data_IF_959990670192
#
_entry.id   IF_959990670192
#
_cell.length_a   1.000
_cell.length_b   1.000
_cell.length_c   1.000
_cell.angle_alpha   90.00
_cell.angle_beta   90.00
_cell.angle_gamma   90.00
#
_symmetry.space_group_name_H-M   'P 1'
#
loop_
_entity.id
_entity.type
_entity.pdbx_description
1 polymer ?
#
# COMPACT_ATOMS: atom_id res chain seq x y z
N UNK A 1 -27.42 -14.65 11.19
CA UNK A 1 -26.29 -14.31 10.38
C UNK A 1 -25.06 -14.09 10.45
N UNK A 2 -24.30 -15.63 10.51
CA UNK A 2 -22.96 -15.41 11.06
C UNK A 2 -22.10 -14.75 9.78
N UNK A 3 -21.26 -13.72 9.42
CA UNK A 3 -20.96 -13.68 8.14
C UNK A 3 -19.23 -14.50 8.65
N UNK A 4 -19.35 -15.12 7.43
CA UNK A 4 -18.02 -16.24 7.62
C UNK A 4 -16.92 -15.29 7.11
N UNK A 5 -16.01 -15.39 7.80
CA UNK A 5 -14.66 -14.99 7.45
C UNK A 5 -14.47 -16.11 6.68
N UNK A 6 -14.03 -15.53 5.41
CA UNK A 6 -13.41 -16.10 4.62
C UNK A 6 -12.43 -16.07 4.71
N UNK A 7 -11.65 -17.55 5.16
CA UNK A 7 -9.99 -17.67 5.24
C UNK A 7 -9.50 -17.45 4.10
N UNK A 8 -8.11 -16.90 4.08
CA UNK A 8 -7.50 -17.01 2.87
C UNK A 8 -6.65 -18.49 2.68
N UNK A 9 -6.79 -18.47 1.17
CA UNK A 9 -6.10 -20.18 0.72
C UNK A 9 -5.07 -20.43 1.06
N UNK A 10 -4.64 -21.58 1.37
CA UNK A 10 -3.16 -21.86 1.63
C UNK A 10 -1.93 -20.83 0.23
N UNK A 11 -3.20 -20.84 -1.09
CA UNK A 11 -2.17 -20.06 -1.87
C UNK A 11 -1.74 -18.62 -2.17
N UNK A 12 -2.91 -17.87 -1.58
CA UNK A 12 -2.82 -16.54 -1.03
C UNK A 12 -2.25 -16.27 0.30
N UNK A 13 -1.91 -17.02 1.81
CA UNK A 13 -1.21 -17.27 2.64
C UNK A 13 0.00 -17.67 2.23
N UNK A 14 1.03 -18.39 1.51
CA UNK A 14 1.84 -18.93 0.60
C UNK A 14 2.54 -17.85 -0.52
N UNK A 15 1.81 -17.43 -0.73
CA UNK A 15 2.48 -16.06 -1.72
C UNK A 15 2.79 -14.67 -0.94
N UNK A 16 1.94 -14.47 0.42
CA UNK A 16 2.48 -13.63 1.05
C UNK A 16 3.19 -13.86 2.68
N UNK A 17 3.69 -14.70 2.61
CA UNK A 17 4.63 -15.52 3.21
C UNK A 17 6.24 -15.86 2.22
N UNK A 18 5.55 -16.01 1.19
CA UNK A 18 6.80 -16.03 0.37
C UNK A 18 7.69 -14.33 0.11
N UNK A 19 7.00 -13.84 -0.01
CA UNK A 19 6.93 -12.43 0.16
C UNK A 19 8.38 -11.92 1.06
N UNK A 20 8.27 -12.79 2.57
CA UNK A 20 8.78 -12.02 3.71
C UNK A 20 10.82 -12.86 3.69
N UNK A 21 10.36 -13.98 3.03
CA UNK A 21 11.85 -15.08 2.81
C UNK A 21 12.89 -14.17 2.45
N UNK A 22 12.56 -13.21 1.57
CA UNK A 22 13.78 -12.45 0.54
C UNK A 22 13.73 -11.22 1.28
N UNK A 23 13.05 -10.68 2.03
CA UNK A 23 13.25 -9.16 2.51
C UNK A 23 14.55 -8.36 2.70
N UNK A 24 15.17 -8.21 2.36
CA UNK A 24 16.56 -7.65 3.04
C UNK A 24 15.93 -6.12 3.48
N UNK A 25 16.58 -5.97 5.10
CA UNK A 25 15.98 -5.11 5.53
C UNK A 25 16.58 -3.26 4.80
N UNK A 26 15.73 -2.59 4.88
CA UNK A 26 15.98 -1.18 4.24
C UNK A 26 15.80 -0.21 5.59
N UNK A 27 16.75 0.59 5.31
CA UNK A 27 16.57 2.11 6.62
C UNK A 27 15.14 2.18 6.65
N UNK A 28 14.76 2.42 7.62
CA UNK A 28 13.84 2.89 8.37
C UNK A 28 12.59 3.58 7.82
N UNK A 29 12.99 5.15 7.30
CA UNK A 29 12.51 5.75 6.16
C UNK A 29 11.93 5.42 4.82
N UNK A 30 12.48 4.09 4.29
CA UNK A 30 12.43 3.30 2.97
C UNK A 30 11.70 2.18 3.33
N UNK A 31 11.61 1.60 4.55
CA UNK A 31 10.82 -0.11 4.65
C UNK A 31 9.42 0.14 4.52
N UNK A 32 8.84 -0.98 3.40
CA UNK A 32 7.83 -1.06 3.37
C UNK A 32 7.06 -1.91 4.29
N UNK A 33 7.60 -2.10 4.76
CA UNK A 33 7.17 -3.17 6.24
C UNK A 33 6.07 -1.86 7.03
N UNK A 34 6.55 -0.90 7.32
CA UNK A 34 6.68 0.00 8.13
C UNK A 34 5.97 1.24 7.48
N UNK A 35 5.08 0.98 6.39
CA UNK A 35 3.87 2.26 5.44
C UNK A 35 3.21 2.09 6.38
N UNK A 36 2.37 1.70 6.92
CA UNK A 36 0.96 1.91 7.83
C UNK A 36 1.46 1.48 9.51
N UNK A 37 2.43 1.85 9.85
CA UNK A 37 2.65 2.15 10.94
C UNK A 37 2.07 3.46 12.06
N UNK A 38 2.01 4.20 11.23
CA UNK A 38 1.42 5.38 12.13
C UNK A 38 -0.46 5.64 11.68
N UNK A 39 -0.82 4.59 10.76
CA UNK A 39 -2.41 5.08 9.47
C UNK A 39 -3.40 4.24 11.00
N UNK A 40 -4.29 5.14 11.09
CA UNK A 40 -5.90 5.03 11.91
C UNK A 40 -6.18 3.13 11.50
N UNK A 41 -6.25 2.91 12.23
CA UNK A 41 -6.80 1.24 12.37
C UNK A 41 -8.09 1.22 11.28
N UNK A 42 -9.33 2.09 11.74
CA UNK A 42 -10.23 2.36 10.93
C UNK A 42 -9.71 2.51 9.37
N UNK A 43 -8.89 3.23 9.24
CA UNK A 43 -8.44 3.30 7.44
C UNK A 43 -7.88 1.77 6.90
N UNK A 44 -7.30 1.09 8.07
CA UNK A 44 -6.24 0.00 7.81
C UNK A 44 -7.58 -0.96 7.29
N UNK A 45 -8.32 -1.36 8.02
CA UNK A 45 -10.07 -2.32 7.88
C UNK A 45 -10.45 -2.19 6.56
N UNK A 46 -10.67 -0.50 6.12
CA UNK A 46 -11.18 -0.22 4.92
C UNK A 46 -10.17 -0.34 3.94
N UNK A 47 -8.90 -0.28 3.62
CA UNK A 47 -7.55 -0.66 3.14
C UNK A 47 -7.66 -2.45 2.26
N UNK A 48 -7.85 -2.96 3.45
CA UNK A 48 -7.73 -4.10 3.61
C UNK A 48 -9.09 -4.99 2.78
N UNK A 49 -10.27 -4.21 3.06
CA UNK A 49 -11.35 -4.34 2.41
C UNK A 49 -11.48 -4.27 1.02
N UNK A 50 -10.32 -3.32 0.41
CA UNK A 50 -10.39 -2.93 -0.95
C UNK A 50 -11.06 -1.83 -1.19
N UNK A 51 -11.81 -1.26 -0.30
CA UNK A 51 -12.69 0.40 -0.19
C UNK A 51 -11.69 1.31 -1.05
N UNK A 52 -10.18 1.22 -0.80
CA UNK A 52 -9.47 2.26 -1.54
C UNK A 52 -8.54 1.70 -2.76
N UNK A 53 -8.21 2.16 -3.90
CA UNK A 53 -7.29 2.24 -4.91
C UNK A 53 -5.99 2.80 -4.36
N UNK A 54 -5.03 1.71 -3.39
CA UNK A 54 -3.82 2.33 -2.95
C UNK A 54 -2.87 2.92 -3.88
N UNK A 55 -3.10 1.92 -4.96
CA UNK A 55 -2.05 2.38 -6.11
C UNK A 55 -2.62 3.58 -6.54
N UNK A 56 -3.64 3.75 -6.89
CA UNK A 56 -4.15 5.02 -7.67
C UNK A 56 -3.77 6.52 -6.33
N UNK A 57 -3.93 6.22 -5.43
CA UNK A 57 -3.66 7.22 -4.15
C UNK A 57 -2.23 7.62 -4.17
N UNK A 58 -1.46 6.54 -4.26
CA UNK A 58 -0.17 6.89 -4.21
C UNK A 58 0.59 7.85 -5.58
N UNK A 59 -0.37 7.27 -6.75
CA UNK A 59 -0.37 7.96 -8.19
C UNK A 59 -0.88 9.42 -8.11
N UNK A 60 -1.71 9.95 -7.31
CA UNK A 60 -1.98 11.24 -7.00
C UNK A 60 -1.08 11.61 -6.11
N UNK A 61 -0.58 10.96 -5.26
CA UNK A 61 0.16 11.91 -4.46
C UNK A 61 1.56 12.17 -4.84
N UNK A 62 2.35 11.49 -5.91
CA UNK A 62 3.47 11.54 -6.63
C UNK A 62 2.87 12.84 -7.28
N UNK A 63 1.79 12.84 -7.80
CA UNK A 63 1.22 14.05 -8.75
C UNK A 63 1.27 15.58 -8.02
N UNK A 64 0.30 15.26 -7.12
CA UNK A 64 0.19 16.25 -6.00
C UNK A 64 2.19 17.05 -5.50
N UNK A 65 2.75 16.11 -5.42
CA UNK A 65 4.39 16.17 -5.41
C UNK A 65 5.14 17.10 -6.65
N UNK A 66 4.24 16.95 -7.34
CA UNK A 66 5.02 17.21 -8.83
C UNK A 66 5.84 16.18 -9.52
N UNK A 67 5.77 14.87 -9.04
CA UNK A 67 6.37 13.62 -9.36
C UNK A 67 6.06 12.61 -9.70
N UNK A 68 6.64 12.27 -11.43
CA UNK A 68 6.24 11.15 -12.11
C UNK A 68 6.67 9.77 -10.97
N UNK A 69 6.52 8.82 -12.44
CA UNK A 69 6.23 7.14 -11.38
C UNK A 69 7.68 6.62 -11.40
N UNK A 70 8.51 7.35 -11.91
CA UNK A 70 9.59 7.17 -11.78
C UNK A 70 10.63 7.93 -10.36
N UNK A 71 9.87 8.65 -9.68
CA UNK A 71 10.03 9.79 -8.60
C UNK A 71 10.59 10.81 -9.24
N UNK A 72 10.85 11.88 -10.49
CA UNK A 72 11.47 12.76 -11.12
C UNK A 72 10.91 13.67 -10.76
N UNK A 73 11.12 14.90 -10.63
CA UNK A 73 10.12 15.94 -10.52
C UNK A 73 9.89 16.44 -12.12
N UNK A 74 8.74 16.78 -12.25
CA UNK A 74 7.89 16.95 -13.49
C UNK A 74 7.39 18.18 -13.58
N UNK A 75 7.03 19.08 -12.20
CA UNK A 75 6.59 20.00 -11.99
C UNK A 75 5.02 19.64 -11.23
N UNK A 76 4.02 20.41 -11.37
CA UNK A 76 2.65 20.29 -10.81
C UNK A 76 1.51 19.89 -12.28
N UNK A 77 0.77 18.90 -11.47
CA UNK A 77 -0.02 18.75 -12.99
C UNK A 77 -0.78 19.95 -12.81
N UNK A 78 -1.54 20.70 -13.59
CA UNK A 78 -2.15 22.10 -13.72
C UNK A 78 -3.76 21.53 -13.12
N UNK A 79 -4.39 21.64 -12.27
CA UNK A 79 -5.66 21.83 -12.13
C UNK A 79 -6.10 22.08 -13.18
N UNK A 80 -6.85 21.31 -13.53
CA UNK A 80 -8.44 21.43 -14.10
C UNK A 80 -9.75 21.41 -13.00
#
# INVERSE_FOLDING_TARGET
MNKKTKRLSPAEEGEATARRENYQPKPDEINPLYLFQQTHKGLLVRCAGGDFDLLQMAKDELARRGLNLNGEWVGFKKGE
#
